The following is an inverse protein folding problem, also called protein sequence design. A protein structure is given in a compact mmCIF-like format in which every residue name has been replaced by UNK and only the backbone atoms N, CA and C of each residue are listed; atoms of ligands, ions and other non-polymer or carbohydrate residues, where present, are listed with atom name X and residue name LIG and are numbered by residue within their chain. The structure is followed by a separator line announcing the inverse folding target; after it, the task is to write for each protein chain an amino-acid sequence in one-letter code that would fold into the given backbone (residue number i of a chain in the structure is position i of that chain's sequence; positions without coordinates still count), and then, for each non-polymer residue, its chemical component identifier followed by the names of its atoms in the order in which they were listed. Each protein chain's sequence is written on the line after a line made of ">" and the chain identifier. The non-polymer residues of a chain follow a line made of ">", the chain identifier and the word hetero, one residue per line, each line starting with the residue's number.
data_IF_906907142439
#
_entry.id   IF_906907142439
#
_cell.length_a   1.000
_cell.length_b   1.000
_cell.length_c   1.000
_cell.angle_alpha   90.00
_cell.angle_beta   90.00
_cell.angle_gamma   90.00
#
_symmetry.space_group_name_H-M   'P 1'
#
loop_
_entity.id
_entity.type
_entity.pdbx_description
1 polymer ?
#
# COMPACT_ATOMS: atom_id res chain seq x y z
N UNK A 1 -20.35 -4.88 4.79
CA UNK A 1 -19.68 -4.61 5.47
C UNK A 1 -18.16 -5.27 5.61
N UNK A 2 -17.12 -5.25 5.23
CA UNK A 2 -16.52 -6.49 5.54
C UNK A 2 -15.22 -5.86 6.84
N UNK A 3 -14.98 -6.27 7.88
CA UNK A 3 -14.39 -4.90 8.74
C UNK A 3 -12.76 -5.08 8.61
N UNK A 4 -12.45 -4.55 7.72
CA UNK A 4 -11.07 -4.60 7.47
C UNK A 4 -9.92 -4.30 8.55
N UNK A 5 -9.38 -5.07 9.47
CA UNK A 5 -8.81 -4.67 9.81
C UNK A 5 -7.12 -4.67 9.70
N UNK A 6 -6.61 -3.19 10.21
CA UNK A 6 -4.77 -2.99 9.35
C UNK A 6 -4.31 -3.75 10.22
N UNK A 7 -3.18 -3.87 9.27
CA UNK A 7 -2.03 -5.11 9.70
C UNK A 7 -1.31 -4.28 10.83
N UNK A 8 -0.91 -4.99 12.02
CA UNK A 8 -0.07 -4.83 12.96
C UNK A 8 0.80 -3.47 13.06
N UNK A 9 1.57 -2.20 14.04
CA UNK A 9 2.59 -1.42 14.11
C UNK A 9 3.77 -2.23 13.47
N UNK A 10 4.83 -1.77 12.39
CA UNK A 10 5.77 -2.63 12.16
C UNK A 10 5.88 -3.62 11.42
N UNK A 11 4.90 -3.71 10.57
CA UNK A 11 4.24 -5.05 10.33
C UNK A 11 3.82 -4.88 8.83
N UNK A 12 3.57 -6.19 8.00
CA UNK A 12 3.28 -5.68 6.70
C UNK A 12 3.51 -4.92 5.21
N UNK A 13 3.33 -4.58 4.41
CA UNK A 13 3.74 -4.65 3.42
C UNK A 13 2.79 -3.40 2.87
N UNK A 14 2.90 -2.16 2.92
CA UNK A 14 1.96 -1.09 2.15
C UNK A 14 2.57 -1.65 0.53
N UNK A 15 1.67 -1.35 -0.40
CA UNK A 15 1.51 -1.33 -1.95
C UNK A 15 0.92 -0.24 -2.52
N UNK A 16 1.74 0.38 -3.56
CA UNK A 16 0.67 1.64 -4.02
C UNK A 16 1.38 1.59 -5.46
N UNK A 17 -0.21 1.30 -6.05
CA UNK A 17 -0.13 1.45 -7.64
C UNK A 17 -1.18 2.90 -8.58
N UNK A 18 -0.15 3.27 -9.22
CA UNK A 18 -0.98 4.62 -10.01
C UNK A 18 -1.39 3.81 -11.33
N UNK A 19 -2.26 4.33 -11.69
CA UNK A 19 -3.19 3.62 -12.83
C UNK A 19 -3.41 4.90 -14.14
N UNK A 20 -3.28 4.56 -15.13
CA UNK A 20 -3.04 4.77 -16.34
C UNK A 20 -4.34 6.31 -16.41
N UNK A 21 -5.02 6.21 -15.65
CA UNK A 21 -6.53 7.29 -15.84
C UNK A 21 -6.12 8.37 -14.53
N UNK A 22 -4.86 8.59 -14.08
CA UNK A 22 -3.98 9.31 -12.96
C UNK A 22 -4.99 8.70 -11.94
N UNK A 23 -6.10 7.83 -11.27
CA UNK A 23 -5.94 7.13 -10.14
C UNK A 23 -4.75 6.35 -9.54
N UNK A 24 -4.82 6.57 -8.22
CA UNK A 24 -3.89 5.75 -7.50
C UNK A 24 -4.35 5.30 -6.11
N UNK A 25 -3.82 3.55 -5.90
CA UNK A 25 -4.68 2.62 -4.90
C UNK A 25 -3.06 2.59 -3.74
N UNK A 26 -3.83 2.36 -2.57
CA UNK A 26 -2.34 1.88 -2.00
C UNK A 26 -3.45 0.70 -1.16
N UNK A 27 -3.03 -0.64 -0.77
CA UNK A 27 -3.48 -1.35 0.01
C UNK A 27 -2.10 -2.01 1.07
N UNK A 28 -2.30 -1.77 2.67
CA UNK A 28 -1.36 -2.09 3.24
C UNK A 28 -1.77 -3.83 3.61
N UNK A 29 -0.74 -4.81 3.20
CA UNK A 29 -1.56 -6.44 3.39
C UNK A 29 -0.01 -6.72 4.47
N UNK A 30 -1.54 -7.36 5.23
CA UNK A 30 -0.59 -8.39 6.58
C UNK A 30 0.80 -9.16 6.22
N UNK A 31 1.49 -9.44 6.91
CA UNK A 31 2.71 -10.74 6.37
C UNK A 31 2.02 -12.27 7.17
N UNK A 32 2.87 -13.07 7.16
CA UNK A 32 2.70 -14.37 7.05
C UNK A 32 1.87 -14.75 8.14
N UNK A 33 2.22 -14.03 9.83
CA UNK A 33 1.21 -14.29 10.95
C UNK A 33 -0.05 -13.41 10.74
N UNK A 34 -0.72 -12.56 9.71
CA UNK A 34 -1.39 -11.91 9.83
C UNK A 34 -2.36 -11.36 8.38
N UNK A 35 -2.34 -12.81 7.69
CA UNK A 35 -2.79 -12.98 6.32
C UNK A 35 -3.75 -12.35 6.13
N UNK A 36 -4.99 -11.89 6.80
CA UNK A 36 -6.40 -11.38 7.19
C UNK A 36 -6.66 -10.29 7.28
N UNK A 37 -5.65 -9.39 8.00
CA UNK A 37 -5.25 -8.12 8.02
C UNK A 37 -5.05 -7.32 6.85
N UNK A 38 -5.81 -6.47 6.58
CA UNK A 38 -5.13 -5.25 5.71
C UNK A 38 -6.60 -4.12 5.54
N UNK A 39 -6.02 -2.88 4.88
CA UNK A 39 -6.54 -2.07 5.03
C UNK A 39 -6.00 -1.57 3.52
N UNK A 40 -7.17 -0.43 2.65
CA UNK A 40 -6.78 -0.08 1.05
C UNK A 40 -7.15 1.69 1.55
N UNK A 41 -6.82 1.89 0.66
CA UNK A 41 -7.05 3.60 0.19
C UNK A 41 -7.04 3.59 -1.95
N UNK A 42 -7.66 4.49 -1.90
CA UNK A 42 -8.09 4.85 -3.34
C UNK A 42 -7.70 6.57 -3.71
N UNK A 43 -7.84 6.95 -4.97
CA UNK A 43 -7.52 8.61 -4.73
C UNK A 43 -6.69 9.37 -5.37
N UNK A 44 -6.30 11.10 -5.66
CA UNK A 44 -4.93 11.54 -6.12
C UNK A 44 -4.06 9.99 -5.70
N UNK A 45 -2.73 10.85 -6.63
CA UNK A 45 -1.80 10.37 -5.88
C UNK A 45 -1.16 11.44 -4.25
N UNK A 46 -0.92 12.07 -4.44
CA UNK A 46 -1.22 13.15 -3.00
C UNK A 46 -2.20 12.29 -1.68
N UNK A 47 -3.21 11.95 -1.89
CA UNK A 47 -4.19 11.48 -0.73
C UNK A 47 -3.41 9.79 -0.72
N UNK A 48 -3.55 9.70 -2.00
CA UNK A 48 -2.81 8.01 -1.61
C UNK A 48 -1.27 7.49 -1.10
N UNK A 49 -0.67 8.34 -1.42
CA UNK A 49 0.80 9.06 -1.19
C UNK A 49 0.83 9.16 0.79
N UNK A 50 -0.15 10.25 1.45
CA UNK A 50 -0.34 10.46 2.48
C UNK A 50 -0.41 9.75 3.51
N UNK A 51 -1.58 8.77 2.87
CA UNK A 51 -1.98 7.96 3.28
C UNK A 51 -1.06 5.98 3.92
N UNK A 52 -0.41 6.11 2.69
CA UNK A 52 0.72 5.19 2.55
C UNK A 52 1.57 5.35 3.69
N UNK A 53 2.18 6.62 3.60
CA UNK A 53 3.29 6.83 4.28
C UNK A 53 3.05 7.52 5.75
N UNK A 54 1.39 7.34 6.14
CA UNK A 54 1.04 7.33 7.68
C UNK A 54 0.40 6.32 8.64
N UNK A 55 0.97 5.00 7.25
CA UNK A 55 1.05 3.42 8.00
C UNK A 55 2.67 2.60 8.46
N UNK A 56 2.13 2.44 9.73
CA UNK A 56 3.94 2.13 10.30
C UNK A 56 3.93 0.72 9.87
N UNK A 57 4.54 0.81 8.46
CA UNK A 57 4.48 -0.66 7.75
C UNK A 57 6.23 -1.37 7.64
N UNK A 58 6.18 -2.29 7.48
CA UNK A 58 7.93 -2.81 7.51
C UNK A 58 8.08 -2.41 6.04
N UNK A 59 7.55 -2.57 5.06
CA UNK A 59 7.59 -2.05 3.74
C UNK A 59 7.09 -1.51 3.09
N UNK A 60 7.27 -0.67 2.11
CA UNK A 60 6.77 0.48 1.12
C UNK A 60 7.19 -0.18 -0.14
N UNK A 61 6.37 -0.24 -0.80
CA UNK A 61 6.65 -0.87 -2.50
C UNK A 61 5.58 0.05 -3.58
N UNK A 62 6.08 0.40 -4.43
CA UNK A 62 5.39 1.34 -5.70
C UNK A 62 5.22 0.51 -7.01
N UNK A 63 4.46 0.47 -7.52
CA UNK A 63 4.56 -0.05 -8.81
C UNK A 63 5.38 0.63 -9.71
N UNK A 64 6.41 -0.14 -10.42
CA UNK A 64 6.85 0.49 -11.27
C UNK A 64 6.66 -0.49 -12.98
N UNK A 65 6.00 0.44 -13.55
CA UNK A 65 5.26 -0.08 -15.17
C UNK A 65 6.37 -0.32 -16.19
N UNK A 66 7.74 0.32 -16.05
CA UNK A 66 8.52 0.56 -16.87
C UNK A 66 9.39 -1.42 -16.67
N UNK A 67 9.65 -1.71 -15.02
CA UNK A 67 9.90 -3.21 -14.96
C UNK A 67 9.12 -4.01 -15.03
N UNK A 68 7.54 -3.84 -14.50
CA UNK A 68 6.59 -4.61 -14.36
C UNK A 68 6.29 -5.20 -13.10
N UNK A 69 7.23 -4.43 -12.16
CA UNK A 69 7.39 -4.89 -10.57
C UNK A 69 7.07 -3.92 -9.74
N UNK A 70 7.10 -4.54 -8.33
CA UNK A 70 6.99 -3.73 -7.02
C UNK A 70 8.33 -3.19 -6.45
N UNK A 71 8.44 -1.83 -6.97
CA UNK A 71 9.69 -1.42 -6.23
C UNK A 71 10.06 -0.63 -4.71
N UNK A 72 10.90 -0.69 -3.76
CA UNK A 72 10.98 0.32 -3.02
C UNK A 72 10.46 1.69 -2.89
N UNK A 73 9.09 2.05 -2.15
CA UNK A 73 8.74 3.49 -1.98
C UNK A 73 9.65 4.49 -1.52
N UNK A 74 10.78 5.37 -2.60
CA UNK A 74 11.05 6.66 -1.64
C UNK A 74 12.78 6.05 -1.86
N UNK A 75 13.17 5.44 -3.31
CA UNK A 75 14.69 5.60 -3.77
C UNK A 75 14.80 7.05 -4.14
#
# INVERSE_FOLDING_TARGET
>A
MSGNRPPAKGTGTVFVTGYRDGTYKAIWQGGDGDRGAYADTEGTEEEVMRWALSREAANYLIWDAETGSHVPLGG
#
